data_IF_655076602689
#
_entry.id   IF_655076602689
#
_cell.length_a   1.000
_cell.length_b   1.000
_cell.length_c   1.000
_cell.angle_alpha   90.00
_cell.angle_beta   90.00
_cell.angle_gamma   90.00
#
_symmetry.space_group_name_H-M   'P 1'
#
loop_
_entity.id
_entity.type
_entity.pdbx_description
1 polymer ?
#
# COMPACT_ATOMS: atom_id res chain seq x y z
N UNK A 1 8.97 0.40 20.55
CA UNK A 1 10.04 1.55 20.58
C UNK A 1 9.99 2.09 19.18
N UNK A 2 10.02 3.40 19.27
CA UNK A 2 9.95 3.85 18.24
C UNK A 2 11.36 5.20 17.98
N UNK A 3 11.12 6.48 16.87
CA UNK A 3 12.27 7.45 17.09
C UNK A 3 10.92 8.47 17.78
N UNK A 4 11.70 9.18 18.60
CA UNK A 4 11.60 10.63 19.12
C UNK A 4 11.66 11.84 18.41
N UNK A 5 10.42 12.59 17.75
CA UNK A 5 11.08 13.48 16.83
C UNK A 5 11.75 15.23 18.19
N UNK A 6 13.07 15.34 18.21
CA UNK A 6 13.45 16.51 18.98
C UNK A 6 13.33 17.74 18.67
N UNK A 7 12.61 18.27 17.32
CA UNK A 7 12.72 19.40 17.16
C UNK A 7 11.92 19.50 15.35
N UNK A 8 11.74 20.58 15.14
CA UNK A 8 10.82 20.57 13.30
C UNK A 8 9.78 20.42 13.41
N UNK A 9 9.35 20.62 12.22
CA UNK A 9 8.01 20.06 11.73
C UNK A 9 8.24 18.84 10.11
N UNK A 10 7.42 18.22 10.07
CA UNK A 10 7.20 17.57 8.28
C UNK A 10 6.00 18.19 7.94
N UNK A 11 5.29 19.12 6.92
CA UNK A 11 4.40 19.29 6.15
C UNK A 11 4.05 18.22 5.14
N UNK A 12 3.04 17.48 4.90
CA UNK A 12 2.24 17.55 3.40
C UNK A 12 1.13 18.04 3.31
N UNK A 13 1.41 19.07 2.09
CA UNK A 13 -0.01 19.69 1.92
C UNK A 13 -0.04 20.86 2.41
N UNK A 14 0.63 21.37 3.40
CA UNK A 14 0.82 22.20 4.47
C UNK A 14 0.24 21.72 5.82
N UNK A 15 -0.05 20.64 5.95
CA UNK A 15 -0.82 20.13 6.95
C UNK A 15 0.67 18.82 8.03
N UNK A 16 1.11 19.50 9.16
CA UNK A 16 1.71 18.62 10.05
C UNK A 16 1.28 16.93 9.60
N UNK A 17 1.95 16.22 9.59
CA UNK A 17 2.09 14.40 10.14
C UNK A 17 3.02 14.20 11.10
N UNK A 18 3.40 15.33 12.03
CA UNK A 18 3.50 14.56 13.40
C UNK A 18 3.25 13.90 14.08
N UNK A 19 1.90 14.25 14.67
CA UNK A 19 0.36 13.52 14.91
C UNK A 19 -0.27 12.74 14.69
N UNK A 20 -0.18 12.46 13.57
CA UNK A 20 -0.80 11.44 12.60
C UNK A 20 -0.20 10.01 12.62
N UNK A 21 -0.95 9.39 12.91
CA UNK A 21 -0.45 7.60 13.21
C UNK A 21 -0.41 7.18 11.71
N UNK A 22 0.69 5.79 11.54
CA UNK A 22 1.47 5.64 10.15
C UNK A 22 0.11 5.14 8.96
N UNK A 23 -0.64 5.22 9.44
CA UNK A 23 -1.76 4.98 8.28
C UNK A 23 -2.74 5.82 8.10
N UNK A 24 -3.00 6.77 9.13
CA UNK A 24 -3.52 8.03 8.89
C UNK A 24 -2.49 9.14 7.95
N UNK A 25 -1.23 9.32 8.19
CA UNK A 25 -0.25 9.83 6.80
C UNK A 25 -0.71 8.51 5.72
N UNK A 26 -0.45 7.72 5.51
CA UNK A 26 -0.63 6.58 4.60
C UNK A 26 -1.69 7.17 3.45
N UNK A 27 -3.21 7.47 4.06
CA UNK A 27 -4.30 8.02 3.73
C UNK A 27 -4.15 9.45 3.04
N UNK A 28 -3.44 10.13 3.93
CA UNK A 28 -2.86 10.84 3.30
C UNK A 28 -2.17 11.65 2.19
N UNK A 29 -1.56 10.51 1.64
CA UNK A 29 -1.25 10.08 0.42
C UNK A 29 0.38 10.24 0.58
N UNK A 30 0.93 9.91 1.80
CA UNK A 30 2.70 9.43 2.10
C UNK A 30 2.54 7.45 1.84
N UNK A 31 3.83 7.28 1.20
CA UNK A 31 3.32 5.91 0.57
C UNK A 31 5.58 5.82 1.36
N UNK A 32 5.34 4.17 1.44
CA UNK A 32 6.27 3.72 2.29
C UNK A 32 6.68 2.28 1.04
N UNK A 33 7.98 2.33 0.44
CA UNK A 33 8.43 1.49 0.24
C UNK A 33 9.29 0.86 1.26
N UNK A 34 9.36 -0.91 2.03
CA UNK A 34 10.27 -0.93 2.72
C UNK A 34 11.37 -1.57 2.17
N UNK A 35 12.35 -1.20 2.83
CA UNK A 35 13.66 -2.10 2.32
C UNK A 35 13.43 -3.95 2.07
N UNK A 36 12.82 -4.18 3.39
CA UNK A 36 12.50 -5.77 3.16
C UNK A 36 11.06 -5.77 3.58
N UNK A 37 10.15 -5.97 2.73
CA UNK A 37 8.51 -6.00 2.80
C UNK A 37 8.37 -7.50 3.59
N UNK A 38 7.56 -7.63 4.72
CA UNK A 38 7.33 -8.28 5.55
C UNK A 38 6.06 -9.61 4.75
N UNK A 39 5.86 -10.57 4.97
CA UNK A 39 5.45 -11.27 4.67
C UNK A 39 3.95 -11.47 5.55
N UNK A 40 2.81 -11.70 4.91
CA UNK A 40 1.38 -11.87 5.72
C UNK A 40 0.87 -13.17 4.80
N UNK A 41 1.71 -14.72 5.69
CA UNK A 41 0.85 -15.66 5.50
C UNK A 41 -0.43 -15.66 5.58
N UNK A 42 -1.59 -16.22 4.80
CA UNK A 42 -2.72 -15.91 5.05
C UNK A 42 -3.45 -14.99 4.74
N UNK A 43 -2.60 -13.75 4.21
CA UNK A 43 -3.33 -12.65 4.07
C UNK A 43 -3.23 -12.20 2.22
N UNK A 44 -4.27 -12.69 1.63
CA UNK A 44 -4.38 -12.78 0.07
C UNK A 44 -3.78 -11.27 -0.72
N UNK A 45 -3.14 -11.27 -1.86
CA UNK A 45 -2.66 -10.12 -2.02
C UNK A 45 -3.65 -9.35 -2.83
N UNK A 46 -4.26 -9.45 -3.76
CA UNK A 46 -5.13 -8.74 -4.27
C UNK A 46 -6.54 -8.08 -2.87
N UNK A 47 -6.87 -9.38 -1.82
CA UNK A 47 -8.02 -8.48 -0.79
C UNK A 47 -7.03 -7.67 -0.13
N UNK A 48 -5.92 -7.47 0.27
CA UNK A 48 -5.41 -6.85 0.67
C UNK A 48 -4.73 -5.49 0.20
N UNK A 49 -4.67 -5.39 -1.15
CA UNK A 49 -4.05 -4.39 -2.38
C UNK A 49 -5.73 -3.67 -2.35
N UNK A 50 -6.74 -4.44 -2.36
CA UNK A 50 -8.05 -3.74 -2.45
C UNK A 50 -8.82 -2.70 -1.20
N UNK A 51 -8.07 -3.56 -0.02
CA UNK A 51 -8.62 -3.02 0.89
C UNK A 51 -8.01 -1.42 1.50
N UNK A 52 -6.71 -1.53 0.94
CA UNK A 52 -5.72 -0.69 0.97
C UNK A 52 -6.23 0.18 0.27
N UNK A 53 -6.44 0.17 -0.97
CA UNK A 53 -7.31 1.57 -2.12
C UNK A 53 -8.57 2.26 -1.65
N UNK A 54 -9.11 1.31 -1.02
CA UNK A 54 -10.60 1.25 -0.73
C UNK A 54 -10.30 2.83 0.64
N UNK A 55 -9.74 1.94 1.51
CA UNK A 55 -9.15 2.86 2.87
C UNK A 55 -8.35 4.32 2.27
N UNK A 56 -8.17 4.65 0.91
CA UNK A 56 -7.58 6.02 0.76
C UNK A 56 -8.70 6.37 -0.01
N UNK A 57 -9.55 5.53 -0.64
CA UNK A 57 -11.01 6.63 -0.85
C UNK A 57 -11.55 7.23 -0.34
N UNK A 58 -11.89 6.39 0.66
CA UNK A 58 -12.44 6.51 1.90
C UNK A 58 -12.05 7.97 2.32
N UNK A 59 -11.36 8.35 2.65
CA UNK A 59 -10.19 9.00 3.16
C UNK A 59 -10.61 10.82 2.09
N UNK A 60 -10.35 10.30 0.81
CA UNK A 60 -10.59 11.32 -0.26
C UNK A 60 -12.26 11.57 -0.66
N UNK A 61 -13.29 10.98 0.13
CA UNK A 61 -14.51 10.74 -0.08
C UNK A 61 -15.06 10.72 -1.49
N UNK A 62 -14.49 9.55 -1.84
CA UNK A 62 -14.41 8.88 -3.10
C UNK A 62 -15.41 7.59 -3.20
N UNK A 63 -16.25 7.03 -3.60
CA UNK A 63 -16.81 5.86 -3.52
C UNK A 63 -15.70 4.62 -3.87
N UNK A 64 -15.92 3.41 -2.93
CA UNK A 64 -15.17 2.41 -3.10
C UNK A 64 -15.52 2.16 -4.52
N UNK A 65 -13.83 1.33 -4.56
CA UNK A 65 -14.02 0.52 -5.81
C UNK A 65 -14.88 -1.08 -5.75
N UNK A 66 -15.74 -1.07 -6.79
CA UNK A 66 -16.36 -2.68 -6.80
C UNK A 66 -15.00 -3.55 -7.08
N UNK A 67 -15.36 -4.80 -7.21
CA UNK A 67 -14.45 -5.94 -7.76
C UNK A 67 -13.97 -6.12 -8.68
N UNK A 68 -14.72 -6.05 -9.45
CA UNK A 68 -14.33 -6.00 -10.84
C UNK A 68 -13.79 -4.90 -11.42
N UNK A 69 -14.00 -3.65 -11.24
CA UNK A 69 -13.24 -2.51 -11.49
C UNK A 69 -11.71 -2.39 -10.94
N UNK A 70 -11.79 -2.97 -9.66
CA UNK A 70 -10.21 -3.30 -8.72
C UNK A 70 -9.64 -3.97 -9.85
N UNK A 71 -9.95 -5.42 -10.35
CA UNK A 71 -9.28 -6.28 -10.99
C UNK A 71 -8.80 -6.02 -11.83
N UNK A 72 -9.42 -4.92 -12.70
CA UNK A 72 -8.70 -4.19 -14.46
C UNK A 72 -7.86 -3.55 -13.53
N UNK A 73 -7.92 -2.72 -12.97
CA UNK A 73 -6.99 -1.68 -12.27
C UNK A 73 -5.58 -2.21 -12.02
N UNK A 74 -5.59 -3.23 -11.08
CA UNK A 74 -4.67 -4.12 -10.63
C UNK A 74 -3.52 -4.89 -12.03
N UNK A 75 -4.38 -5.71 -12.20
CA UNK A 75 -3.84 -5.92 -13.63
C UNK A 75 -3.43 -5.26 -14.83
N UNK A 76 -4.22 -3.90 -15.25
CA UNK A 76 -3.58 -3.11 -16.01
C UNK A 76 -2.19 -2.68 -15.18
N UNK A 77 -2.07 -1.91 -13.68
CA UNK A 77 -0.54 -1.62 -13.57
C UNK A 77 0.81 -2.60 -13.10
N UNK A 78 0.09 -4.13 -13.16
CA UNK A 78 0.71 -5.52 -13.02
C UNK A 78 1.47 -5.16 -14.38
N UNK A 79 0.47 -5.14 -15.39
CA UNK A 79 1.11 -5.18 -16.77
C UNK A 79 2.72 -4.29 -16.60
N UNK A 80 2.04 -3.34 -16.41
CA UNK A 80 3.17 -1.93 -16.69
C UNK A 80 4.45 -2.26 -16.09
N UNK A 81 4.53 -3.28 -14.62
CA UNK A 81 5.23 -3.34 -13.53
C UNK A 81 6.36 -4.70 -14.00
N UNK A 82 5.90 -5.75 -14.99
CA UNK A 82 5.85 -7.03 -15.00
C UNK A 82 5.95 -7.82 -14.27
N UNK A 83 4.76 -7.69 -13.15
CA UNK A 83 4.11 -8.84 -12.36
C UNK A 83 2.94 -9.59 -13.13
N UNK A 84 3.12 -10.68 -12.79
CA UNK A 84 2.35 -11.96 -13.19
C UNK A 84 1.42 -11.82 -12.57
N UNK A 85 -0.42 -12.20 -12.89
CA UNK A 85 -1.18 -12.93 -12.64
C UNK A 85 -0.88 -13.60 -11.35
N UNK A 86 -0.52 -14.73 -11.22
CA UNK A 86 0.06 -15.78 -10.35
C UNK A 86 0.67 -15.29 -9.09
N UNK A 87 1.39 -14.13 -8.87
CA UNK A 87 1.86 -13.11 -8.27
C UNK A 87 0.56 -12.59 -7.26
N UNK A 88 -0.09 -11.95 -7.68
CA UNK A 88 -1.12 -11.42 -7.10
C UNK A 88 -1.98 -12.33 -6.95
N UNK A 89 -1.98 -13.40 -6.82
CA UNK A 89 -3.20 -14.45 -5.90
C UNK A 89 -2.41 -15.05 -5.02
N UNK A 90 -1.29 -14.91 -5.03
CA UNK A 90 -0.38 -15.24 -3.23
C UNK A 90 -1.18 -14.28 -2.47
N UNK A 91 -0.33 -14.56 -1.42
CA UNK A 91 -0.53 -14.24 -0.26
C UNK A 91 0.69 -13.08 0.22
N UNK A 92 0.49 -11.90 0.91
CA UNK A 92 1.52 -10.95 0.89
C UNK A 92 3.00 -11.27 0.81
N UNK A 93 3.44 -10.95 -0.02
CA UNK A 93 5.46 -11.02 -0.32
C UNK A 93 5.29 -12.64 -0.07
N UNK A 94 4.42 -13.56 0.30
CA UNK A 94 5.05 -15.10 0.64
C UNK A 94 5.87 -15.81 -0.50
N UNK A 95 6.90 -16.20 -0.60
CA UNK A 95 7.81 -17.20 -1.18
C UNK A 95 8.17 -16.44 -2.54
N UNK A 96 8.23 -14.94 -2.50
CA UNK A 96 8.99 -14.10 -3.40
C UNK A 96 10.26 -13.77 -3.04
N UNK A 97 10.85 -14.06 -4.41
CA UNK A 97 12.69 -13.64 -4.48
C UNK A 97 12.46 -12.26 -3.45
N UNK A 98 14.01 -11.36 -3.29
CA UNK A 98 14.14 -10.33 -3.01
C UNK A 98 13.98 -9.32 -4.03
N UNK A 99 14.10 -9.65 -5.11
CA UNK A 99 13.78 -8.90 -6.64
C UNK A 99 11.83 -8.71 -6.97
N UNK A 100 11.20 -9.61 -6.50
CA UNK A 100 9.82 -9.79 -6.90
C UNK A 100 8.98 -9.22 -5.55
N UNK A 101 9.98 -9.16 -4.67
CA UNK A 101 9.36 -8.12 -3.43
C UNK A 101 9.14 -6.57 -3.40
N UNK A 102 10.56 -5.97 -4.13
CA UNK A 102 10.40 -5.32 -4.12
C UNK A 102 9.77 -4.46 -5.24
N UNK A 103 9.54 -5.37 -6.41
CA UNK A 103 8.44 -5.01 -7.83
C UNK A 103 7.04 -5.06 -7.69
N UNK A 104 6.53 -6.02 -6.04
CA UNK A 104 5.18 -5.96 -6.15
C UNK A 104 4.78 -4.96 -5.58
#
# INVERSE_FOLDING_TARGET
>A
DGYEVTGGDILMNGVSMLEMEPDERARAGMFLAFQYPVELPGVGGMSFLRAAVNARRIEAGEDEVDQLGFVKLVRGKARDLGIDDAMLKRAVNVGFSGGEKKRY
#
